data_IF_013661239779
#
_entry.id   IF_013661239779
#
_cell.length_a   1.000
_cell.length_b   1.000
_cell.length_c   1.000
_cell.angle_alpha   90.00
_cell.angle_beta   90.00
_cell.angle_gamma   90.00
#
_symmetry.space_group_name_H-M   'P 1'
#
loop_
_entity.id
_entity.type
_entity.pdbx_description
1 polymer ?
#
# COMPACT_ATOMS: atom_id res chain seq x y z
N UNK A 1 4.44 -6.22 -26.88
CA UNK A 1 3.69 -6.82 -25.50
C UNK A 1 4.03 -5.74 -24.47
N UNK A 2 4.98 -5.17 -23.97
CA UNK A 2 5.02 -4.77 -23.05
C UNK A 2 5.17 -3.25 -22.86
N UNK A 3 4.64 -2.36 -23.90
CA UNK A 3 4.28 -1.12 -24.56
C UNK A 3 2.79 -1.48 -23.98
N UNK A 4 2.45 -2.51 -23.90
CA UNK A 4 0.64 -2.57 -24.14
C UNK A 4 0.56 -3.03 -22.80
N UNK A 5 1.46 -3.75 -21.85
CA UNK A 5 1.02 -3.90 -20.50
C UNK A 5 1.99 -3.10 -19.62
N UNK A 6 2.63 -1.84 -19.87
CA UNK A 6 2.45 -0.76 -19.43
C UNK A 6 1.60 0.18 -19.31
N UNK A 7 0.64 0.82 -20.27
CA UNK A 7 -0.35 1.24 -20.81
C UNK A 7 -1.48 0.53 -20.14
N UNK A 8 -1.59 -0.32 -19.61
CA UNK A 8 -2.47 -1.07 -19.11
C UNK A 8 -2.86 -1.37 -17.18
N UNK A 9 -1.61 -1.10 -16.89
CA UNK A 9 -0.79 -0.80 -15.56
C UNK A 9 -1.05 0.25 -15.28
N UNK A 10 -1.14 1.70 -16.19
CA UNK A 10 -1.59 3.12 -15.51
C UNK A 10 -2.74 3.08 -15.76
N UNK A 11 -3.53 2.72 -16.79
CA UNK A 11 -5.12 2.69 -16.19
C UNK A 11 -5.36 2.15 -15.29
N UNK A 12 -4.87 0.68 -14.71
CA UNK A 12 -5.74 0.44 -13.85
C UNK A 12 -5.35 1.41 -12.71
N UNK A 13 -4.01 1.70 -12.66
CA UNK A 13 -3.60 2.47 -11.37
C UNK A 13 -4.60 3.77 -11.48
N UNK A 14 -4.40 4.57 -12.37
CA UNK A 14 -5.32 5.47 -12.54
C UNK A 14 -6.98 5.84 -12.35
N UNK A 15 -7.37 4.29 -12.48
CA UNK A 15 -8.71 4.04 -12.38
C UNK A 15 -9.07 4.02 -10.65
N UNK A 16 -8.16 2.87 -9.74
CA UNK A 16 -8.01 2.63 -8.55
C UNK A 16 -8.22 3.83 -7.81
N UNK A 17 -7.01 4.83 -8.35
CA UNK A 17 -6.90 6.28 -7.50
C UNK A 17 -6.95 7.78 -7.69
N UNK A 18 -7.55 7.28 -8.81
CA UNK A 18 -7.81 8.47 -9.57
C UNK A 18 -6.46 10.21 -10.05
N UNK A 19 -5.94 9.05 -9.77
CA UNK A 19 -4.27 9.98 -9.75
C UNK A 19 -3.54 9.63 -11.54
N UNK A 20 -3.68 10.69 -12.38
CA UNK A 20 -2.83 10.50 -13.60
C UNK A 20 -1.33 11.05 -13.00
N UNK A 21 -0.49 10.29 -13.79
CA UNK A 21 0.99 10.41 -13.56
C UNK A 21 1.13 11.23 -14.56
N UNK A 22 2.49 11.97 -14.32
CA UNK A 22 3.39 12.52 -14.84
C UNK A 22 4.19 11.92 -15.27
N UNK A 23 4.84 11.26 -14.35
CA UNK A 23 6.08 10.61 -15.23
C UNK A 23 5.35 9.08 -14.74
N UNK A 24 5.28 8.62 -16.09
CA UNK A 24 4.73 7.00 -16.30
C UNK A 24 5.88 6.10 -15.38
N UNK A 25 6.82 6.28 -15.71
CA UNK A 25 8.68 5.53 -15.62
C UNK A 25 8.46 5.67 -13.14
N UNK A 26 7.87 5.78 -13.06
CA UNK A 26 7.92 6.00 -11.20
C UNK A 26 6.69 5.08 -11.48
N UNK A 27 5.68 4.86 -11.83
CA UNK A 27 4.81 3.54 -11.53
C UNK A 27 5.53 2.64 -12.25
N UNK A 28 6.07 2.14 -13.26
CA UNK A 28 6.57 1.18 -13.82
C UNK A 28 8.10 0.48 -13.12
N UNK A 29 8.77 1.58 -12.39
CA UNK A 29 9.69 1.03 -10.78
C UNK A 29 9.06 0.45 -9.59
N UNK A 30 7.58 0.96 -9.79
CA UNK A 30 6.97 0.90 -8.19
C UNK A 30 6.38 -0.74 -8.39
N UNK A 31 5.81 -1.37 -9.47
CA UNK A 31 5.41 -2.55 -10.23
C UNK A 31 6.91 -3.38 -10.81
N UNK A 32 7.73 -3.26 -10.16
CA UNK A 32 9.56 -3.75 -10.60
C UNK A 32 9.48 -4.67 -9.28
N UNK A 33 9.91 -5.48 -9.12
CA UNK A 33 10.48 -6.37 -7.57
C UNK A 33 12.02 -6.55 -8.19
N UNK A 34 12.52 -6.38 -6.84
CA UNK A 34 14.28 -6.70 -6.92
C UNK A 34 14.66 -8.02 -7.37
N UNK A 35 13.54 -9.18 -7.80
CA UNK A 35 13.66 -10.32 -8.35
C UNK A 35 14.23 -10.40 -9.82
N UNK A 36 13.77 -9.19 -10.07
CA UNK A 36 14.06 -8.75 -12.03
C UNK A 36 15.43 -8.46 -11.86
N UNK A 37 16.69 -8.84 -13.07
CA UNK A 37 17.79 -8.48 -13.45
C UNK A 37 17.95 -7.10 -13.35
N UNK A 38 19.26 -6.19 -12.80
CA UNK A 38 19.53 -5.12 -12.47
C UNK A 38 19.35 -3.97 -13.75
N UNK A 39 18.71 -4.20 -15.21
CA UNK A 39 18.46 -3.33 -16.02
C UNK A 39 17.10 -2.35 -15.69
N UNK A 40 16.37 -2.70 -14.54
CA UNK A 40 15.22 -2.21 -14.34
C UNK A 40 16.00 -1.19 -12.98
N UNK A 41 15.47 -0.07 -12.43
CA UNK A 41 15.67 0.19 -11.16
C UNK A 41 14.18 -0.81 -10.04
N UNK A 42 14.49 -1.24 -9.16
CA UNK A 42 13.47 -1.93 -8.44
C UNK A 42 12.77 -0.78 -7.32
N UNK A 43 11.39 -1.39 -6.74
CA UNK A 43 10.83 -0.97 -6.25
C UNK A 43 11.28 -0.46 -4.54
N UNK A 44 12.37 -1.41 -3.96
CA UNK A 44 13.04 -1.52 -2.92
C UNK A 44 13.12 -0.15 -2.01
N UNK A 45 13.62 0.71 -2.90
CA UNK A 45 13.92 2.48 -2.83
C UNK A 45 12.29 2.81 -2.63
N UNK A 46 11.37 2.26 -3.37
CA UNK A 46 10.23 3.41 -3.15
C UNK A 46 9.48 2.71 -2.08
N UNK A 47 9.37 1.49 -1.82
CA UNK A 47 9.42 0.69 -0.77
C UNK A 47 9.33 1.31 0.58
N UNK A 48 10.75 1.46 0.88
CA UNK A 48 11.18 2.32 2.01
C UNK A 48 10.61 4.04 1.79
N UNK A 49 10.54 4.46 1.02
CA UNK A 49 9.96 6.23 0.97
C UNK A 49 8.53 6.09 1.57
N UNK A 50 7.95 4.88 0.79
CA UNK A 50 6.44 4.77 1.09
C UNK A 50 6.08 4.56 2.32
N UNK A 51 6.72 3.65 3.11
CA UNK A 51 6.63 3.18 4.10
C UNK A 51 6.34 4.49 5.48
N UNK A 52 7.88 5.30 5.01
CA UNK A 52 8.43 6.70 6.10
C UNK A 52 6.73 7.55 5.34
N UNK A 53 6.46 7.75 4.26
CA UNK A 53 5.07 8.37 3.59
C UNK A 53 4.08 8.41 4.49
N UNK A 54 3.97 6.77 4.55
CA UNK A 54 2.03 6.16 4.85
C UNK A 54 2.57 6.26 6.15
N UNK A 55 3.33 6.39 7.01
CA UNK A 55 3.67 6.44 8.71
C UNK A 55 3.75 7.67 9.00
N UNK A 56 4.51 8.73 8.04
CA UNK A 56 3.81 10.20 8.44
C UNK A 56 2.36 10.92 8.53
N UNK A 57 2.38 10.43 7.12
CA UNK A 57 0.62 10.83 6.96
C UNK A 57 -0.34 10.34 7.90
N UNK A 58 0.01 8.91 8.52
CA UNK A 58 -0.93 8.47 9.67
C UNK A 58 -0.43 8.95 11.52
N UNK A 59 0.47 9.20 11.52
CA UNK A 59 1.10 9.98 12.45
C UNK A 59 0.49 11.28 12.50
N UNK A 60 0.61 12.34 11.95
CA UNK A 60 -0.28 13.69 11.56
C UNK A 60 -2.03 13.65 11.34
N UNK A 61 -2.24 12.28 10.96
CA UNK A 61 -3.82 12.05 11.49
C UNK A 61 -4.27 11.95 12.90
N UNK A 62 -3.28 11.23 13.68
CA UNK A 62 -3.51 10.40 14.32
C UNK A 62 -3.29 11.67 15.56
N UNK A 63 -2.30 12.83 15.28
CA UNK A 63 -2.07 13.54 16.09
C UNK A 63 -3.49 14.48 16.42
N UNK A 64 -3.67 14.76 15.19
CA UNK A 64 -4.74 16.31 15.27
C UNK A 64 -6.24 15.50 16.09
N UNK A 65 -6.47 14.27 15.60
CA UNK A 65 -7.85 13.39 15.86
C UNK A 65 -7.89 13.30 17.16
N UNK A 66 -6.59 12.93 17.50
CA UNK A 66 -6.76 12.58 19.41
C UNK A 66 -5.55 12.96 19.95
N UNK A 67 -5.93 14.55 20.13
CA UNK A 67 -5.25 15.44 21.37
C UNK A 67 -4.97 15.32 22.66
N UNK A 68 -5.75 14.19 23.15
CA UNK A 68 -5.87 13.61 24.56
C UNK A 68 -4.86 12.53 24.77
N UNK A 69 -4.73 11.53 23.94
CA UNK A 69 -3.69 10.63 23.38
C UNK A 69 -2.20 10.83 23.53
N UNK A 70 -1.85 9.92 24.77
CA UNK A 70 -0.24 9.93 25.16
C UNK A 70 0.39 9.75 23.64
N UNK A 71 1.75 10.32 24.30
CA UNK A 71 2.74 9.43 22.48
C UNK A 71 3.20 7.89 22.43
N UNK A 72 2.64 7.70 23.41
CA UNK A 72 2.76 5.65 23.79
C UNK A 72 1.23 5.46 23.16
N UNK A 73 0.23 5.79 23.36
CA UNK A 73 -0.68 5.47 22.84
C UNK A 73 -0.97 5.70 21.21
N UNK A 74 -0.32 7.02 20.83
CA UNK A 74 -0.20 7.31 19.61
C UNK A 74 0.44 6.18 18.72
N UNK A 75 1.80 5.80 19.12
CA UNK A 75 2.46 5.19 18.28
C UNK A 75 1.93 4.12 18.58
N UNK A 76 1.54 3.14 19.45
CA UNK A 76 0.15 1.88 19.54
C UNK A 76 -0.76 1.77 18.56
N UNK A 77 -1.83 2.77 18.27
CA UNK A 77 -2.59 3.15 17.34
C UNK A 77 -2.01 2.88 16.11
N UNK A 78 -0.50 3.77 15.81
CA UNK A 78 0.25 3.89 14.65
C UNK A 78 0.55 2.40 13.74
N UNK A 79 0.95 1.65 14.85
CA UNK A 79 1.48 -0.07 14.30
C UNK A 79 0.37 -0.75 14.33
N UNK A 80 -0.88 -0.40 15.13
CA UNK A 80 -2.41 -1.18 14.14
C UNK A 80 -2.59 -0.96 13.10
N UNK A 81 -2.46 0.67 12.88
CA UNK A 81 -2.94 0.74 11.39
C UNK A 81 -1.87 1.08 10.02
N UNK A 82 -0.78 0.82 10.19
CA UNK A 82 0.26 0.80 9.45
C UNK A 82 1.22 -0.82 9.62
N UNK A 83 0.31 -1.41 9.02
CA UNK A 83 0.59 -3.14 8.81
C UNK A 83 0.56 -3.93 7.85
N UNK A 84 1.31 -4.78 7.74
CA UNK A 84 1.52 -5.78 6.00
C UNK A 84 0.61 -6.53 5.54
N UNK A 85 -0.38 -7.16 6.95
CA UNK A 85 -1.56 -7.62 6.47
C UNK A 85 -2.41 -6.84 5.90
N UNK A 86 -2.82 -5.44 6.34
CA UNK A 86 -4.04 -4.64 6.09
C UNK A 86 -3.18 -4.13 4.24
N UNK A 87 -1.63 -3.68 4.13
CA UNK A 87 -1.46 -3.27 3.08
C UNK A 87 -1.24 -4.56 1.79
N UNK A 88 -1.17 -5.77 2.32
CA UNK A 88 -1.22 -6.75 1.29
C UNK A 88 -2.75 -7.19 1.09
N UNK A 89 -3.37 -7.04 2.07
CA UNK A 89 -5.13 -7.16 1.33
C UNK A 89 -5.49 -6.05 0.04
N UNK A 90 -4.96 -4.68 0.56
CA UNK A 90 -5.05 -3.93 -0.04
C UNK A 90 -4.92 -4.25 -2.08
N UNK A 91 -3.28 -5.04 -2.11
CA UNK A 91 -2.84 -5.34 -3.17
C UNK A 91 -3.56 -6.57 -4.25
N UNK A 92 -4.05 -7.01 -2.93
CA UNK A 92 -5.75 -8.34 -3.79
C UNK A 92 -6.48 -7.84 -4.02
N UNK A 93 -6.88 -6.59 -3.05
CA UNK A 93 -8.31 -5.94 -3.44
C UNK A 93 -8.36 -5.34 -4.80
N UNK A 94 -7.07 -5.00 -5.20
CA UNK A 94 -7.41 -4.22 -6.75
C UNK A 94 -6.36 -5.00 -7.93
N UNK A 95 -6.18 -5.89 -7.24
CA UNK A 95 -5.28 -7.30 -7.94
C UNK A 95 -3.94 -6.65 -8.52
N UNK A 96 -3.00 -5.62 -7.95
CA UNK A 96 -2.06 -5.40 -8.25
C UNK A 96 -0.75 -6.30 -8.18
N UNK A 97 -1.15 -7.07 -7.75
CA UNK A 97 -0.42 -8.49 -7.91
C UNK A 97 0.04 -9.08 -9.43
N UNK A 98 -1.09 -8.56 -10.05
CA UNK A 98 -0.97 -8.97 -11.61
C UNK A 98 -0.60 -7.98 -12.38
N UNK A 99 0.37 -6.93 -12.01
CA UNK A 99 0.55 -5.92 -12.27
C UNK A 99 2.23 -5.82 -12.39
N UNK A 100 2.57 -6.90 -11.02
CA UNK A 100 3.77 -7.00 -10.66
C UNK A 100 5.26 -7.24 -11.88
N UNK A 101 6.13 -7.24 -11.91
CA UNK A 101 7.14 -7.86 -12.75
C UNK A 101 7.75 -8.40 -11.75
N UNK A 102 7.54 -9.73 -11.14
CA UNK A 102 8.58 -10.87 -10.25
C UNK A 102 8.99 -12.17 -11.52
N UNK A 103 9.73 -12.76 -10.83
CA UNK A 103 10.30 -13.66 -11.10
C UNK A 103 10.69 -14.72 -9.42
N UNK A 104 9.42 -14.48 -8.50
CA UNK A 104 9.15 -15.38 -7.63
C UNK A 104 8.19 -16.89 -7.80
N UNK A 105 8.92 -17.93 -8.08
CA UNK A 105 8.42 -19.03 -8.61
C UNK A 105 7.19 -19.36 -7.60
N UNK A 106 7.33 -19.60 -6.43
CA UNK A 106 5.57 -19.44 -5.82
C UNK A 106 5.15 -18.04 -5.38
N UNK A 107 5.05 -17.05 -6.16
CA UNK A 107 4.62 -16.21 -5.94
C UNK A 107 3.24 -16.15 -6.03
N UNK A 108 2.79 -16.73 -6.99
CA UNK A 108 0.99 -16.87 -6.97
C UNK A 108 0.21 -17.90 -6.32
N UNK A 109 1.17 -18.99 -5.86
CA UNK A 109 0.36 -19.78 -4.74
C UNK A 109 0.36 -19.07 -3.61
N UNK A 110 1.66 -18.24 -2.92
CA UNK A 110 1.43 -17.23 -2.12
C UNK A 110 0.21 -16.37 -1.79
N UNK A 111 -0.03 -15.80 -2.87
CA UNK A 111 -1.27 -14.66 -3.31
C UNK A 111 -2.39 -15.68 -3.37
N UNK A 112 -2.88 -16.75 -3.89
CA UNK A 112 -3.62 -17.69 -3.82
C UNK A 112 -4.36 -18.18 -1.97
N UNK A 113 -3.22 -18.14 -1.47
CA UNK A 113 -2.68 -19.25 0.08
C UNK A 113 -3.78 -18.22 0.50
N UNK A 114 -2.84 -16.78 0.64
CA UNK A 114 -3.14 -15.83 1.18
C UNK A 114 -4.81 -14.99 0.97
N UNK A 115 -5.02 -15.01 -0.29
CA UNK A 115 -6.56 -14.71 -0.88
C UNK A 115 -7.33 -15.93 -0.11
N UNK A 116 -7.23 -16.91 -0.34
CA UNK A 116 -8.23 -18.16 0.85
C UNK A 116 -8.38 -17.45 2.34
N UNK A 117 -6.84 -17.56 2.55
CA UNK A 117 -7.25 -17.05 4.40
C UNK A 117 -7.50 -15.93 4.42
N UNK A 118 -8.07 -15.10 3.50
CA UNK A 118 -8.94 -13.68 4.12
C UNK A 118 -9.94 -13.86 4.16
N UNK A 119 -10.32 -15.30 3.58
CA UNK A 119 -12.14 -15.27 3.51
C UNK A 119 -12.40 -15.84 5.15
N UNK A 120 -11.39 -16.51 5.36
CA UNK A 120 -11.53 -16.86 6.70
C UNK A 120 -11.33 -15.58 7.84
N UNK A 121 -10.65 -14.91 7.36
CA UNK A 121 -10.71 -13.84 8.57
C UNK A 121 -10.83 -12.03 7.77
N UNK A 122 -12.23 -11.98 7.39
CA UNK A 122 -12.60 -11.09 6.67
C UNK A 122 -11.65 -9.89 6.82
N UNK A 123 -11.63 -9.38 8.63
CA UNK A 123 -11.42 -7.59 8.32
C UNK A 123 -9.53 -7.61 9.03
N UNK A 124 -9.26 -8.45 9.70
CA UNK A 124 -7.79 -9.06 10.05
C UNK A 124 -7.32 -10.17 10.75
N UNK A 125 -6.38 -10.72 10.52
CA UNK A 125 -6.10 -12.15 11.03
C UNK A 125 -5.42 -11.99 12.61
N UNK A 126 -4.88 -10.66 13.01
CA UNK A 126 -4.53 -10.62 13.91
C UNK A 126 -3.09 -11.61 14.04
N UNK A 127 -2.32 -11.62 13.11
CA UNK A 127 -1.41 -12.77 13.39
C UNK A 127 -0.94 -13.99 12.75
N UNK A 128 -2.52 -14.18 13.06
CA UNK A 128 -2.95 -15.70 12.14
C UNK A 128 -2.58 -16.35 10.91
N UNK A 129 -2.57 -15.26 9.89
CA UNK A 129 -2.07 -15.71 8.44
C UNK A 129 -0.08 -14.50 8.43
N UNK A 130 0.13 -15.09 7.41
CA UNK A 130 1.20 -14.53 7.19
C UNK A 130 1.41 -13.93 5.70
N UNK A 131 1.15 -12.97 5.50
CA UNK A 131 0.66 -11.83 3.95
C UNK A 131 2.03 -12.05 3.32
N UNK A 132 2.06 -11.94 2.33
CA UNK A 132 2.97 -12.10 1.33
C UNK A 132 3.84 -10.89 1.40
N UNK A 133 5.04 -10.54 1.94
CA UNK A 133 5.08 -9.18 2.01
C UNK A 133 5.55 -8.32 0.85
N UNK A 134 5.57 -8.88 -0.44
CA UNK A 134 5.83 -8.00 -1.70
C UNK A 134 4.57 -7.83 -2.08
N UNK A 135 3.20 -8.08 -1.42
CA UNK A 135 2.19 -7.31 -1.89
C UNK A 135 2.32 -6.03 -1.17
N UNK A 136 2.65 -6.19 0.18
CA UNK A 136 2.39 -4.62 0.74
C UNK A 136 3.32 -4.07 0.04
N UNK A 137 4.55 -3.99 0.07
CA UNK A 137 5.43 -3.79 -0.49
C UNK A 137 5.51 -2.76 -1.96
N UNK A 138 4.39 -3.14 -2.62
CA UNK A 138 4.28 -2.99 -3.70
C UNK A 138 3.02 -1.53 -3.93
N UNK A 139 2.19 -1.67 -3.09
CA UNK A 139 1.66 -0.32 -1.87
C UNK A 139 2.56 1.07 -1.85
N UNK A 140 3.03 0.37 -0.71
CA UNK A 140 4.47 1.57 -0.23
C UNK A 140 4.79 1.95 -1.50
N UNK A 141 5.37 1.10 -2.58
CA UNK A 141 5.79 1.89 -3.71
C UNK A 141 5.33 2.56 -4.36
N UNK A 142 4.14 2.16 -4.66
CA UNK A 142 3.10 2.66 -5.39
C UNK A 142 2.87 4.61 -4.11
N UNK A 143 2.64 4.95 -3.23
CA UNK A 143 2.24 5.37 -2.58
C UNK A 143 4.10 6.28 -2.91
N UNK A 144 4.94 6.00 -2.60
CA UNK A 144 6.35 6.77 -2.74
C UNK A 144 6.12 7.06 -4.38
N UNK A 145 5.42 6.32 -5.59
CA UNK A 145 5.87 6.60 -7.05
C UNK A 145 5.09 8.20 -6.91
N UNK A 146 3.36 7.73 -5.93
CA UNK A 146 2.72 8.81 -6.24
C UNK A 146 3.30 10.17 -5.45
N UNK A 147 3.62 10.24 -4.49
CA UNK A 147 4.41 11.13 -3.35
C UNK A 147 5.67 12.09 -4.14
N UNK A 148 6.78 11.48 -5.50
CA UNK A 148 7.41 11.58 -5.99
C UNK A 148 6.70 12.74 -7.27
N UNK A 149 5.88 12.09 -7.50
CA UNK A 149 5.37 12.38 -9.10
C UNK A 149 4.56 13.89 -8.47
N UNK A 150 4.08 14.02 -7.68
CA UNK A 150 2.80 15.15 -7.14
C UNK A 150 4.14 16.46 -6.33
N UNK A 151 5.30 16.29 -6.70
CA UNK A 151 6.58 17.07 -5.84
C UNK A 151 6.30 17.11 -4.88
N UNK A 152 6.33 15.38 -4.22
CA UNK A 152 6.20 15.82 -2.61
C UNK A 152 5.23 15.97 -1.51
N UNK A 153 4.28 16.74 -2.23
CA UNK A 153 2.85 16.91 -1.92
C UNK A 153 1.73 15.66 -0.89
N UNK A 154 2.62 16.35 0.60
CA UNK A 154 1.59 15.55 1.21
C UNK A 154 -0.11 15.35 1.16
N UNK A 155 -0.74 16.46 1.09
CA UNK A 155 -2.16 16.46 0.67
C UNK A 155 -2.39 15.67 -0.34
N UNK A 156 -2.65 16.20 -1.28
CA UNK A 156 -2.47 15.29 -2.60
C UNK A 156 -2.24 13.92 -2.69
N UNK A 157 -1.00 13.67 -2.02
CA UNK A 157 -0.93 12.14 -1.79
C UNK A 157 -1.71 11.56 -0.76
N UNK A 158 -2.33 11.96 0.26
CA UNK A 158 -2.97 11.77 1.21
C UNK A 158 -4.31 11.61 0.88
N UNK A 159 -4.66 12.47 -0.05
CA UNK A 159 -6.10 12.51 -0.82
C UNK A 159 -6.57 10.90 -1.96
N UNK A 160 -5.54 10.52 -2.29
CA UNK A 160 -5.19 9.58 -3.34
C UNK A 160 -5.17 8.25 -2.26
N UNK A 161 -4.23 8.08 -1.27
CA UNK A 161 -4.39 7.25 -0.68
C UNK A 161 -5.48 7.15 -0.19
N UNK A 162 -6.10 8.14 0.72
CA UNK A 162 -7.19 7.56 1.63
C UNK A 162 -8.77 6.99 0.38
N UNK A 163 -8.49 7.41 -0.79
CA UNK A 163 -9.74 6.98 -1.79
C UNK A 163 -9.50 5.35 -1.95
N UNK A 164 -8.30 4.87 -1.77
CA UNK A 164 -8.09 3.59 -2.45
C UNK A 164 -7.72 2.77 -1.13
N UNK A 165 -7.18 3.52 0.01
CA UNK A 165 -7.43 2.44 1.38
C UNK A 165 -8.37 2.97 2.31
N UNK A 166 -9.49 3.53 2.41
CA UNK A 166 -10.84 3.65 3.24
C UNK A 166 -10.80 2.79 3.32
N UNK A 167 -11.17 1.74 3.05
CA UNK A 167 -11.90 0.57 3.40
C UNK A 167 -10.83 -0.44 4.71
N UNK A 168 -9.94 -0.44 4.97
CA UNK A 168 -9.03 -0.72 5.79
C UNK A 168 -8.39 0.10 6.75
N UNK A 169 -8.68 1.67 6.75
CA UNK A 169 -8.85 2.28 7.94
C UNK A 169 -10.12 2.42 8.61
N UNK A 170 -11.02 2.20 7.83
CA UNK A 170 -12.50 2.32 8.91
C UNK A 170 -12.53 1.31 10.22
N UNK A 171 -11.80 0.49 10.10
CA UNK A 171 -11.57 -0.72 11.29
C UNK A 171 -11.20 0.21 12.35
N UNK A 172 -9.98 1.15 11.81
CA UNK A 172 -9.48 1.25 12.98
C UNK A 172 -10.58 2.16 13.85
N UNK A 173 -11.03 3.22 13.19
CA UNK A 173 -11.64 4.47 13.39
C UNK A 173 -12.64 4.20 14.32
N UNK A 174 -13.37 2.67 14.00
CA UNK A 174 -14.36 2.24 14.64
C UNK A 174 -13.82 1.38 16.16
N UNK A 175 -12.69 1.22 16.04
CA UNK A 175 -12.47 0.77 17.42
C UNK A 175 -11.96 1.34 18.40
N UNK A 176 -11.63 2.78 18.24
CA UNK A 176 -11.14 4.14 19.21
C UNK A 176 -12.12 5.14 19.11
N UNK A 177 -13.03 4.95 18.01
CA UNK A 177 -14.15 5.78 17.52
C UNK A 177 -15.60 5.84 18.53
N UNK A 178 -15.27 4.77 19.35
CA UNK A 178 -16.46 4.22 19.90
C UNK A 178 -16.75 5.09 21.27
N UNK A 179 -16.72 6.16 21.55
CA UNK A 179 -16.99 6.92 23.05
C UNK A 179 -16.98 8.10 22.69
N UNK A 180 -17.93 8.86 22.32
CA UNK A 180 -18.48 10.17 22.39
C UNK A 180 -20.05 10.81 22.45
#
# INVERSE_FOLDING_TARGET
MEEQSFQQRERLVEEITGYKFKNPDLLHQAFTHPSVPQNWASNDRMEYLGDSVLSLMIAKEHYFAYPDLSSKDLTDLRSVNVDTEKLARVGIKYNLHNHLRCQIQSFNEQVEEFRSATLEYPLHSLGCINPPKVLADIVEALIAAIYIDCNFSIDITWQVILLFTIHIYILAYCIFGGVY
#
